data_IF_056538370974
#
_entry.id   IF_056538370974
#
_cell.length_a   1.000
_cell.length_b   1.000
_cell.length_c   1.000
_cell.angle_alpha   90.00
_cell.angle_beta   90.00
_cell.angle_gamma   90.00
#
_symmetry.space_group_name_H-M   'P 1'
#
loop_
_entity.id
_entity.type
_entity.pdbx_description
1 polymer ?
#
# COMPACT_ATOMS: atom_id res chain seq x y z
N UNK A 1 1.04 -0.70 -5.22
CA UNK A 1 1.09 -1.21 -3.71
C UNK A 1 2.86 -0.77 -3.67
N UNK A 2 2.96 -0.46 -2.36
CA UNK A 2 4.24 -0.04 -1.98
C UNK A 2 4.32 -0.72 -0.40
N UNK A 3 5.33 -1.50 -0.70
CA UNK A 3 6.34 -1.81 0.48
C UNK A 3 7.21 -1.30 1.42
N UNK A 4 7.31 -1.51 2.69
CA UNK A 4 8.11 -0.61 3.74
C UNK A 4 8.93 -1.27 4.81
N UNK A 5 9.71 -1.47 4.68
CA UNK A 5 10.23 -2.40 6.11
C UNK A 5 11.47 -1.54 6.72
N UNK A 6 11.66 -1.95 8.18
CA UNK A 6 12.78 -0.90 8.93
C UNK A 6 14.05 -1.38 8.29
N UNK A 7 14.44 -0.09 8.16
CA UNK A 7 15.99 -0.05 7.58
C UNK A 7 16.69 0.61 8.39
N UNK A 8 17.97 0.20 8.75
CA UNK A 8 18.89 1.39 9.17
C UNK A 8 18.94 2.71 8.27
N UNK A 9 19.39 2.38 6.84
CA UNK A 9 19.33 3.32 6.01
C UNK A 9 18.08 3.26 4.77
N UNK A 10 17.23 4.22 4.96
CA UNK A 10 15.86 3.77 3.85
C UNK A 10 15.52 4.97 3.25
N UNK A 11 14.83 4.98 1.77
CA UNK A 11 14.54 5.93 1.27
C UNK A 11 13.18 6.72 2.09
N UNK A 12 12.56 6.17 2.85
CA UNK A 12 11.46 6.62 3.73
C UNK A 12 11.73 7.00 5.05
N UNK A 13 11.40 7.67 5.84
CA UNK A 13 11.37 8.00 7.19
C UNK A 13 9.92 8.20 7.98
N UNK A 14 10.15 7.77 9.07
CA UNK A 14 9.30 8.06 10.35
C UNK A 14 9.31 9.23 11.32
N UNK A 15 8.69 10.37 10.98
CA UNK A 15 8.49 11.66 11.67
C UNK A 15 8.28 11.75 13.03
N UNK A 16 8.22 12.78 13.97
CA UNK A 16 8.18 12.38 15.17
C UNK A 16 6.80 12.55 15.57
N UNK A 17 5.77 12.61 14.85
CA UNK A 17 4.58 12.79 14.88
C UNK A 17 3.76 11.42 13.93
N UNK A 18 5.12 10.87 13.86
CA UNK A 18 4.25 8.76 13.49
C UNK A 18 4.25 9.12 12.07
N UNK A 19 4.55 9.92 10.95
CA UNK A 19 3.93 9.76 9.60
C UNK A 19 5.30 9.57 8.79
N UNK A 20 4.96 8.72 7.75
CA UNK A 20 5.66 8.05 7.32
C UNK A 20 6.05 8.96 6.00
N UNK A 21 7.09 9.67 6.15
CA UNK A 21 7.17 10.97 4.76
C UNK A 21 8.24 9.86 4.02
N UNK A 22 6.94 10.24 2.63
CA UNK A 22 7.91 9.78 0.91
C UNK A 22 8.72 10.80 0.21
N UNK A 23 10.23 10.43 -0.06
CA UNK A 23 10.93 10.96 -0.92
C UNK A 23 10.02 11.15 -2.17
N UNK A 24 10.13 12.31 -2.84
CA UNK A 24 9.15 12.61 -4.32
C UNK A 24 9.33 11.57 -5.26
N UNK A 25 10.43 10.90 -5.41
CA UNK A 25 11.35 9.30 -6.05
C UNK A 25 9.76 8.57 -5.62
N UNK A 26 9.89 8.44 -4.67
CA UNK A 26 8.82 7.13 -4.41
C UNK A 26 7.35 7.86 -4.53
N UNK A 27 7.43 8.86 -4.20
CA UNK A 27 5.63 9.63 -4.80
C UNK A 27 5.55 9.46 -6.35
N UNK A 28 6.25 9.95 -6.91
CA UNK A 28 6.47 9.42 -8.37
C UNK A 28 6.31 8.27 -8.99
N UNK A 29 7.12 7.06 -8.19
CA UNK A 29 6.99 6.27 -9.05
C UNK A 29 5.59 5.08 -8.56
N UNK A 30 5.03 5.74 -7.34
CA UNK A 30 3.55 4.89 -6.83
C UNK A 30 2.36 5.93 -7.29
N UNK A 31 2.50 6.92 -8.13
CA UNK A 31 2.03 8.04 -8.72
C UNK A 31 0.61 8.52 -7.38
N UNK A 32 1.73 8.89 -5.81
CA UNK A 32 1.25 9.22 -5.28
C UNK A 32 0.96 11.37 -5.33
N UNK A 33 0.08 11.46 -4.90
CA UNK A 33 -0.55 13.35 -4.75
C UNK A 33 -0.60 13.30 -3.54
N UNK A 34 -0.86 14.87 -3.47
CA UNK A 34 -1.39 14.75 -1.76
C UNK A 34 -2.82 15.18 -2.01
N UNK A 35 -3.32 14.30 -0.54
CA UNK A 35 -4.48 14.31 -0.46
C UNK A 35 -5.18 12.91 -1.34
N UNK A 36 -4.35 11.98 -1.66
CA UNK A 36 -4.46 10.79 -1.75
C UNK A 36 -4.49 9.81 -0.51
N UNK A 37 -5.71 8.88 -0.59
CA UNK A 37 -5.57 8.09 0.43
C UNK A 37 -5.05 6.81 0.03
N UNK A 38 -4.44 5.85 1.12
CA UNK A 38 -3.97 4.71 0.94
C UNK A 38 -4.52 3.88 1.94
N UNK A 39 -4.99 2.51 1.84
CA UNK A 39 -4.92 1.83 3.05
C UNK A 39 -3.42 1.42 3.45
N UNK A 40 -3.24 0.90 4.56
CA UNK A 40 -2.21 0.35 5.27
C UNK A 40 -2.23 -0.93 5.75
N UNK A 41 -1.17 -1.75 5.72
CA UNK A 41 -1.06 -3.17 6.35
C UNK A 41 0.09 -3.70 6.94
N UNK A 42 -0.03 -3.70 8.23
CA UNK A 42 1.41 -4.12 8.88
C UNK A 42 1.04 -5.47 8.73
N UNK A 43 2.17 -6.65 8.70
CA UNK A 43 2.56 -7.46 8.82
C UNK A 43 3.95 -7.19 9.94
N UNK A 44 3.28 -8.01 11.02
CA UNK A 44 4.13 -7.98 12.25
C UNK A 44 5.16 -9.45 11.87
N UNK A 45 5.35 -9.94 11.27
CA UNK A 45 5.86 -11.23 11.49
C UNK A 45 7.02 -10.84 10.28
N UNK A 46 6.39 -10.19 9.40
CA UNK A 46 7.53 -10.02 8.22
C UNK A 46 8.16 -8.42 8.49
N UNK A 47 8.00 -7.43 9.39
CA UNK A 47 8.18 -6.04 9.77
C UNK A 47 8.12 -5.67 8.92
N UNK A 48 7.20 -5.29 8.12
CA UNK A 48 6.60 -4.53 6.53
C UNK A 48 5.14 -3.96 6.83
N UNK A 49 5.29 -3.05 6.47
CA UNK A 49 4.07 -1.69 6.36
C UNK A 49 4.10 -1.63 4.51
N UNK A 50 3.07 -2.56 4.28
CA UNK A 50 2.38 -2.36 3.03
C UNK A 50 1.64 -1.34 2.62
N UNK A 51 1.37 -0.33 1.38
CA UNK A 51 0.49 0.99 1.45
C UNK A 51 -0.49 0.27 0.13
N UNK A 52 -1.76 0.78 -0.18
CA UNK A 52 -2.30 0.16 -1.24
C UNK A 52 -3.20 1.46 -1.71
N UNK A 53 -2.80 2.11 -2.85
CA UNK A 53 -3.90 3.19 -3.40
C UNK A 53 -5.12 2.58 -3.45
N UNK A 54 -5.72 3.47 -3.03
CA UNK A 54 -7.25 2.77 -3.18
C UNK A 54 -8.14 2.88 -4.46
N UNK A 55 -7.71 3.61 -5.77
CA UNK A 55 -7.76 3.00 -6.93
C UNK A 55 -7.36 1.32 -7.33
N UNK A 56 -6.27 1.41 -6.81
CA UNK A 56 -5.83 -0.51 -6.75
C UNK A 56 -6.72 -1.25 -5.99
N UNK A 57 -7.17 -0.73 -4.87
CA UNK A 57 -7.90 -1.72 -4.20
C UNK A 57 -8.99 -2.09 -4.69
N UNK A 58 -9.41 -0.78 -5.22
CA UNK A 58 -11.02 -1.43 -5.80
C UNK A 58 -11.14 -2.28 -6.88
N UNK A 59 -9.90 -2.03 -7.77
CA UNK A 59 -9.77 -3.28 -8.67
C UNK A 59 -9.80 -4.65 -8.43
N UNK A 60 -8.81 -4.55 -7.37
CA UNK A 60 -8.26 -5.93 -6.29
C UNK A 60 -9.67 -6.46 -5.85
N UNK A 61 -10.50 -5.88 -4.80
CA UNK A 61 -12.20 -6.19 -4.89
C UNK A 61 -12.66 -6.45 -5.90
N UNK A 62 -12.63 -6.09 -6.86
CA UNK A 62 -13.45 -6.25 -8.67
C UNK A 62 -13.24 -7.62 -8.45
N UNK A 63 -11.89 -7.87 -8.71
CA UNK A 63 -11.37 -9.06 -9.79
C UNK A 63 -11.29 -10.08 -8.51
N UNK A 64 -11.38 -10.03 -7.32
CA UNK A 64 -11.95 -11.06 -6.30
C UNK A 64 -13.68 -11.54 -6.41
N UNK A 65 -14.13 -10.50 -6.82
CA UNK A 65 -15.71 -10.54 -6.80
C UNK A 65 -16.06 -11.62 -7.86
N UNK A 66 -15.04 -11.24 -9.02
CA UNK A 66 -15.43 -11.70 -10.36
C UNK A 66 -15.16 -13.34 -10.30
N UNK A 67 -13.80 -14.01 -9.05
CA UNK A 67 -13.34 -15.17 -8.82
C UNK A 67 -14.54 -15.72 -8.15
N UNK A 68 -14.85 -14.99 -6.77
CA UNK A 68 -16.00 -15.35 -6.23
C UNK A 68 -17.39 -15.85 -6.89
N UNK A 69 -17.98 -14.96 -7.65
CA UNK A 69 -18.77 -15.53 -8.38
C UNK A 69 -19.00 -16.25 -9.22
N UNK A 70 -17.50 -16.85 -9.90
CA UNK A 70 -17.45 -17.57 -11.23
C UNK A 70 -17.47 -19.12 -11.00
N UNK A 71 -17.62 -19.39 -8.76
CA UNK A 71 -17.17 -20.64 -8.78
C UNK A 71 -18.91 -21.62 -8.22
N UNK A 72 -19.62 -20.69 -8.55
CA UNK A 72 -21.37 -21.10 -8.15
C UNK A 72 -21.97 -21.10 -9.38
N UNK A 73 -21.45 -22.35 -10.49
CA UNK A 73 -21.60 -22.60 -11.54
C UNK A 73 -21.25 -23.84 -11.99
N UNK A 74 -21.34 -24.47 -11.07
CA UNK A 74 -21.44 -26.65 -10.93
C UNK A 74 -22.50 -27.40 -10.75
#
# INVERSE_FOLDING_TARGET
MINVRVAGEGRCRVDSRGYLVFTLSVRRWCRLAAGDRLLLVADHRTAVLTGYPLPVLDRLLDATSVIANGGDRA
#
